data_IF_878002023157
#
_entry.id   IF_878002023157
#
_cell.length_a   1.000
_cell.length_b   1.000
_cell.length_c   1.000
_cell.angle_alpha   90.00
_cell.angle_beta   90.00
_cell.angle_gamma   90.00
#
_symmetry.space_group_name_H-M   'P 1'
#
loop_
_entity.id
_entity.type
_entity.pdbx_description
1 polymer ?
#
# COMPACT_ATOMS: atom_id res chain seq x y z
N UNK A 1 -9.24 29.45 -18.72
CA UNK A 1 -8.65 28.64 -17.62
C UNK A 1 -8.46 29.62 -16.50
N UNK A 2 -9.35 29.43 -15.45
CA UNK A 2 -9.10 30.34 -14.11
C UNK A 2 -7.95 30.30 -13.89
N UNK A 3 -7.14 31.11 -13.33
CA UNK A 3 -6.17 31.32 -12.90
C UNK A 3 -5.95 30.41 -11.34
N UNK A 4 -6.86 29.99 -10.87
CA UNK A 4 -7.12 28.93 -9.38
C UNK A 4 -6.81 27.87 -10.27
N UNK A 5 -6.84 27.03 -11.36
CA UNK A 5 -6.58 25.65 -11.30
C UNK A 5 -5.41 25.15 -11.57
N UNK A 6 -3.96 25.97 -11.90
CA UNK A 6 -3.13 25.57 -11.98
C UNK A 6 -2.41 24.78 -10.32
N UNK A 7 -2.61 26.18 -9.48
CA UNK A 7 -2.13 25.59 -7.98
C UNK A 7 -2.78 24.38 -7.38
N UNK A 8 -3.63 24.20 -7.94
CA UNK A 8 -4.87 22.89 -7.53
C UNK A 8 -3.72 22.04 -8.23
N UNK A 9 -3.95 21.50 -9.19
CA UNK A 9 -3.10 20.87 -9.98
C UNK A 9 -1.63 20.43 -10.25
N UNK A 10 -0.95 21.34 -9.13
CA UNK A 10 0.17 20.86 -8.79
C UNK A 10 0.34 20.15 -7.82
N UNK A 11 -0.35 20.68 -6.47
CA UNK A 11 -0.80 19.46 -5.48
C UNK A 11 -0.73 18.06 -5.74
N UNK A 12 -1.81 18.19 -6.71
CA UNK A 12 -2.24 16.49 -6.96
C UNK A 12 -1.06 15.89 -7.99
N UNK A 13 -0.41 16.60 -8.53
CA UNK A 13 0.51 16.00 -9.46
C UNK A 13 1.82 15.99 -8.19
N UNK A 14 2.17 16.11 -7.60
CA UNK A 14 3.10 16.49 -6.18
C UNK A 14 2.58 15.75 -5.39
N UNK A 15 1.37 15.21 -4.97
CA UNK A 15 1.13 13.67 -4.02
C UNK A 15 1.11 13.10 -4.85
N UNK A 16 0.78 12.66 -5.75
CA UNK A 16 0.84 11.25 -6.78
C UNK A 16 2.01 11.23 -6.93
N UNK A 17 3.18 12.17 -7.04
CA UNK A 17 4.74 11.72 -7.30
C UNK A 17 4.93 11.08 -5.75
N UNK A 18 5.07 12.04 -5.00
CA UNK A 18 5.59 10.89 -3.69
C UNK A 18 4.72 9.83 -3.35
N UNK A 19 3.43 9.50 -3.61
CA UNK A 19 3.20 7.96 -3.14
C UNK A 19 3.55 7.26 -4.07
N UNK A 20 4.13 7.58 -5.68
CA UNK A 20 4.41 6.23 -6.81
C UNK A 20 6.08 5.81 -5.95
N UNK A 21 6.96 7.20 -5.69
CA UNK A 21 7.51 6.69 -5.10
C UNK A 21 7.96 6.37 -3.46
N UNK A 22 7.56 6.62 -2.72
CA UNK A 22 7.19 6.42 -1.15
C UNK A 22 6.79 4.94 -1.20
N UNK A 23 5.67 4.36 -2.05
CA UNK A 23 5.22 3.08 -2.08
C UNK A 23 6.42 1.95 -2.28
N UNK A 24 7.31 1.88 -3.25
CA UNK A 24 8.41 1.29 -3.71
C UNK A 24 9.43 1.48 -2.46
N UNK A 25 9.87 2.39 -1.86
CA UNK A 25 10.58 2.71 -1.20
C UNK A 25 9.89 2.33 -0.01
N UNK A 26 9.56 2.60 0.31
CA UNK A 26 8.57 1.78 1.96
C UNK A 26 9.00 0.41 1.63
N UNK A 27 8.23 -1.19 1.13
CA UNK A 27 8.38 -1.97 1.29
C UNK A 27 9.74 -2.20 1.11
N UNK A 28 10.79 -1.45 0.15
CA UNK A 28 12.19 -1.93 -0.31
C UNK A 28 12.90 -1.74 1.23
N UNK A 29 12.26 -0.78 2.15
CA UNK A 29 12.99 -0.24 3.30
C UNK A 29 12.58 -1.47 4.13
N UNK A 30 11.45 -1.89 4.41
CA UNK A 30 10.64 -2.81 5.03
C UNK A 30 11.37 -4.32 5.23
N UNK A 31 11.47 -4.74 3.62
CA UNK A 31 12.31 -5.73 3.19
C UNK A 31 14.10 -5.50 3.90
N UNK A 32 14.53 -5.15 3.23
CA UNK A 32 15.74 -4.70 3.60
C UNK A 32 15.93 -4.58 5.49
N UNK A 33 15.38 -4.34 6.19
CA UNK A 33 15.42 -4.04 7.48
C UNK A 33 14.71 -5.53 7.99
N UNK A 34 14.11 -6.46 7.28
CA UNK A 34 13.83 -7.80 8.02
C UNK A 34 14.83 -8.84 7.49
N UNK A 35 15.75 -8.37 6.46
CA UNK A 35 16.35 -9.43 5.65
C UNK A 35 18.33 -9.44 6.00
N UNK A 36 18.30 -8.16 5.69
CA UNK A 36 19.49 -7.24 6.29
C UNK A 36 20.03 -6.62 6.97
N UNK A 37 21.34 -6.79 7.63
CA UNK A 37 21.75 -5.70 8.85
C UNK A 37 22.03 -4.66 8.64
N UNK A 38 20.99 -4.11 8.16
CA UNK A 38 21.04 -2.41 8.11
C UNK A 38 21.95 -1.41 8.81
N UNK A 39 23.04 -0.60 8.79
CA UNK A 39 24.00 -0.43 9.32
C UNK A 39 23.26 0.38 10.95
N UNK A 40 23.80 0.16 12.26
CA UNK A 40 23.43 0.74 13.02
C UNK A 40 23.09 2.14 13.56
N UNK A 41 23.90 3.18 12.80
CA UNK A 41 23.92 4.39 12.23
C UNK A 41 22.48 4.93 12.25
N UNK A 42 21.77 3.81 11.37
CA UNK A 42 20.47 4.36 10.07
C UNK A 42 19.09 4.84 11.49
N UNK A 43 19.05 3.95 12.13
CA UNK A 43 18.35 3.30 13.67
C UNK A 43 16.78 3.24 12.73
N UNK A 44 15.94 4.04 13.12
CA UNK A 44 14.54 3.91 12.65
C UNK A 44 14.55 4.80 11.56
N UNK A 45 15.41 5.33 11.26
CA UNK A 45 15.12 6.75 10.02
C UNK A 45 14.60 6.42 8.93
N UNK A 46 15.24 5.38 8.09
CA UNK A 46 14.90 4.93 7.34
C UNK A 46 12.99 4.35 6.73
N UNK A 47 12.17 4.04 7.59
CA UNK A 47 11.33 3.68 7.67
C UNK A 47 10.43 4.56 8.28
N UNK A 48 10.56 5.91 8.60
CA UNK A 48 9.75 6.85 9.21
C UNK A 48 9.82 7.61 8.04
N UNK A 49 11.23 7.98 7.15
CA UNK A 49 11.34 8.77 6.39
C UNK A 49 9.88 8.18 4.85
N UNK A 50 9.96 6.98 4.54
CA UNK A 50 9.66 6.15 3.49
C UNK A 50 8.05 6.46 3.59
N UNK A 51 7.49 6.19 5.03
CA UNK A 51 6.05 6.02 5.66
C UNK A 51 5.49 8.04 5.88
N UNK A 52 6.36 8.19 5.98
CA UNK A 52 6.12 9.79 6.13
C UNK A 52 6.18 10.48 4.67
N UNK A 53 6.65 9.94 4.17
CA UNK A 53 6.74 10.71 1.89
C UNK A 53 4.99 10.25 1.82
N UNK A 54 4.77 8.71 1.95
CA UNK A 54 2.84 8.42 1.67
C UNK A 54 2.06 9.29 2.64
N UNK A 55 2.60 9.60 3.48
CA UNK A 55 1.43 10.43 4.48
C UNK A 55 1.54 12.02 3.81
N UNK A 56 3.07 12.56 3.80
CA UNK A 56 2.85 13.99 2.98
C UNK A 56 2.63 13.37 1.24
N UNK A 57 2.44 12.63 0.60
CA UNK A 57 1.68 12.59 -0.52
C UNK A 57 -0.16 12.56 -0.66
N UNK A 58 -0.30 12.29 0.74
CA UNK A 58 -2.04 12.13 0.95
C UNK A 58 -2.53 13.30 1.28
N UNK A 59 -1.80 13.74 2.44
CA UNK A 59 -1.86 15.19 2.63
C UNK A 59 -1.84 16.12 1.38
N UNK A 60 -0.96 16.08 0.44
CA UNK A 60 -0.67 16.92 -1.13
C UNK A 60 -1.86 16.63 -1.47
N UNK A 61 -2.81 15.84 -1.57
CA UNK A 61 -3.94 15.12 -2.47
C UNK A 61 -4.87 15.54 -1.98
N UNK A 62 -5.36 15.92 -0.64
CA UNK A 62 -6.20 16.38 0.59
C UNK A 62 -6.43 17.62 -0.11
N UNK A 63 -5.25 18.83 -0.37
CA UNK A 63 -5.27 19.79 -1.16
C UNK A 63 -6.21 20.11 -2.18
N UNK A 64 -6.00 19.33 -3.21
CA UNK A 64 -6.79 19.25 -4.38
C UNK A 64 -8.25 18.95 -4.41
N UNK A 65 -9.14 20.15 -4.78
CA UNK A 65 -10.09 19.95 -4.30
C UNK A 65 -11.13 19.49 -3.30
N UNK A 66 -10.91 20.82 -2.55
CA UNK A 66 -11.18 20.60 -1.11
C UNK A 66 -13.12 20.65 -0.78
N UNK A 67 -13.46 21.18 -2.10
CA UNK A 67 -14.92 21.38 -1.92
C UNK A 67 -15.91 19.55 -2.13
N UNK A 68 -15.09 18.74 -2.55
CA UNK A 68 -15.31 17.71 -3.34
C UNK A 68 -16.25 16.85 -1.76
N UNK A 69 -17.17 16.25 -0.71
CA UNK A 69 -16.87 15.23 0.17
C UNK A 69 -16.77 14.21 -0.30
N UNK A 70 -17.66 13.71 -1.26
CA UNK A 70 -17.15 11.89 -1.46
C UNK A 70 -15.48 11.96 -1.94
N UNK A 71 -14.75 12.54 -1.99
CA UNK A 71 -12.95 12.91 -2.54
C UNK A 71 -12.73 12.98 -1.34
N UNK A 72 -12.82 14.13 -0.34
CA UNK A 72 -12.44 13.97 0.99
C UNK A 72 -12.62 12.82 1.31
N UNK A 73 -13.62 12.50 2.16
CA UNK A 73 -13.96 11.43 2.69
C UNK A 73 -12.95 10.21 2.61
N UNK A 74 -13.19 9.94 1.20
CA UNK A 74 -12.27 8.57 0.87
C UNK A 74 -10.67 9.30 1.43
N UNK A 75 -10.06 10.44 1.02
CA UNK A 75 -8.91 10.88 1.18
C UNK A 75 -8.61 10.36 2.85
N UNK A 76 -9.40 11.40 4.08
CA UNK A 76 -9.64 11.04 5.14
C UNK A 76 -9.18 9.68 5.99
N UNK A 77 -10.11 8.50 5.32
CA UNK A 77 -9.55 7.31 5.77
C UNK A 77 -8.07 7.11 5.08
N UNK A 78 -7.85 7.16 3.98
CA UNK A 78 -6.32 7.32 3.78
C UNK A 78 -5.51 7.44 4.36
N UNK A 79 -5.40 8.72 4.84
CA UNK A 79 -4.87 9.81 5.69
C UNK A 79 -4.34 9.23 6.86
N UNK A 80 -5.71 8.91 7.55
CA UNK A 80 -5.57 7.97 9.24
C UNK A 80 -4.78 6.87 9.12
N UNK A 81 -4.88 5.66 7.71
CA UNK A 81 -4.24 4.86 7.46
C UNK A 81 -2.81 4.96 7.11
N UNK A 82 -2.43 6.19 6.70
CA UNK A 82 -0.93 6.57 6.44
C UNK A 82 -0.44 6.79 7.90
N UNK A 83 -1.76 7.40 8.74
CA UNK A 83 -0.87 8.38 9.95
C UNK A 83 0.08 6.84 11.07
N UNK A 84 -1.49 6.30 10.86
CA UNK A 84 -0.80 4.92 11.78
C UNK A 84 0.07 4.79 11.41
N UNK A 85 0.19 4.19 9.78
CA UNK A 85 1.31 3.35 9.11
C UNK A 85 2.80 3.89 9.82
N UNK A 86 2.53 5.41 9.65
CA UNK A 86 3.93 6.61 9.88
C UNK A 86 4.11 6.12 11.17
N UNK A 87 3.17 6.18 12.43
CA UNK A 87 3.23 5.62 13.85
C UNK A 87 4.20 4.25 13.82
N UNK A 88 3.25 3.35 13.39
CA UNK A 88 3.94 2.09 13.71
C UNK A 88 5.60 1.63 12.69
N UNK A 89 5.81 2.30 12.17
CA UNK A 89 6.98 2.19 11.43
C UNK A 89 8.37 2.23 12.19
N UNK A 90 8.64 2.69 12.78
CA UNK A 90 9.76 2.54 13.70
C UNK A 90 9.65 1.25 14.09
N UNK A 91 8.71 0.46 14.37
CA UNK A 91 8.55 -0.64 15.27
C UNK A 91 9.52 -2.10 14.08
N UNK A 92 9.62 -1.46 13.04
CA UNK A 92 10.42 -2.69 11.55
C UNK A 92 11.75 -2.72 12.90
N UNK A 93 12.16 -1.57 12.93
CA UNK A 93 13.78 -1.75 13.44
C UNK A 93 13.64 -2.16 14.56
N UNK A 94 12.81 -2.14 15.74
CA UNK A 94 13.16 -2.94 16.47
C UNK A 94 12.75 -4.06 17.01
N UNK A 95 11.80 -4.48 15.84
CA UNK A 95 12.09 -6.20 15.58
C UNK A 95 12.75 -6.82 14.62
N UNK A 96 13.72 -5.97 13.98
CA UNK A 96 14.89 -6.51 13.24
C UNK A 96 16.08 -6.38 14.62
N UNK A 97 16.15 -5.86 15.44
CA UNK A 97 16.76 -6.18 16.49
C UNK A 97 16.66 -6.93 17.78
N UNK A 98 15.15 -7.35 17.85
CA UNK A 98 14.68 -8.47 18.97
C UNK A 98 13.35 -9.11 18.24
N UNK A 99 14.03 -9.93 17.37
CA UNK A 99 12.98 -11.02 16.88
C UNK A 99 12.21 -11.60 17.76
N UNK A 100 12.91 -12.32 18.82
CA UNK A 100 12.32 -13.28 19.83
C UNK A 100 11.33 -12.59 20.84
N UNK A 101 11.26 -11.19 20.41
CA UNK A 101 10.23 -10.51 21.42
C UNK A 101 8.83 -10.55 20.43
N UNK A 102 7.56 -11.23 21.07
CA UNK A 102 6.36 -11.64 20.43
C UNK A 102 5.90 -10.06 20.07
N UNK A 103 6.08 -8.75 21.16
CA UNK A 103 5.29 -8.05 20.92
C UNK A 103 5.49 -7.37 19.72
N UNK A 104 6.87 -6.97 19.30
CA UNK A 104 7.16 -6.57 18.70
C UNK A 104 7.03 -7.03 16.96
N UNK A 105 6.67 -8.46 16.98
CA UNK A 105 6.39 -9.02 15.94
C UNK A 105 5.00 -8.65 15.90
N UNK A 106 3.88 -8.69 16.48
CA UNK A 106 2.80 -8.47 16.43
C UNK A 106 2.68 -6.79 15.78
N UNK A 107 3.15 -6.04 16.54
CA UNK A 107 3.34 -4.47 16.19
C UNK A 107 3.23 -4.86 14.69
N UNK A 108 4.80 -5.27 13.90
CA UNK A 108 4.75 -5.46 12.54
C UNK A 108 3.58 -6.08 11.79
N UNK A 109 2.71 -6.95 12.01
CA UNK A 109 1.70 -7.69 11.59
C UNK A 109 0.47 -6.67 11.28
N UNK A 110 0.74 -5.86 12.71
CA UNK A 110 -0.42 -4.61 12.71
C UNK A 110 -0.01 -3.70 11.05
N UNK A 111 1.31 -3.41 11.23
CA UNK A 111 1.96 -2.73 10.29
C UNK A 111 1.81 -3.03 8.79
N UNK A 112 1.71 -4.63 8.62
CA UNK A 112 1.46 -4.88 7.70
C UNK A 112 -0.47 -4.77 6.89
N UNK A 113 -0.54 -5.09 7.79
CA UNK A 113 -2.65 -5.41 8.06
C UNK A 113 -2.78 -4.11 7.23
N UNK A 114 -2.05 -3.10 7.91
CA UNK A 114 -2.62 -1.56 8.29
C UNK A 114 -2.18 -0.77 6.96
N UNK A 115 -1.31 -1.43 6.56
CA UNK A 115 -0.35 -1.36 4.72
C UNK A 115 -1.45 -1.59 3.97
N UNK A 116 -1.80 -2.65 4.26
CA UNK A 116 -2.32 -3.21 3.17
C UNK A 116 -3.86 -2.65 3.08
N UNK A 117 -4.75 -2.74 3.66
CA UNK A 117 -5.61 -1.39 4.00
C UNK A 117 -5.52 -0.49 4.08
N UNK A 118 -4.54 0.35 3.60
CA UNK A 118 -4.13 1.68 3.20
C UNK A 118 -3.90 1.48 1.69
N UNK A 119 -3.12 0.90 1.17
CA UNK A 119 -3.29 0.68 -0.38
C UNK A 119 -4.96 0.42 -1.14
N UNK A 120 -5.90 -0.50 -0.26
CA UNK A 120 -6.58 -0.69 -0.50
C UNK A 120 -7.94 0.34 -0.81
N UNK A 121 -7.63 1.64 0.21
CA UNK A 121 -7.94 2.86 0.29
C UNK A 121 -7.22 3.95 -0.77
N UNK A 122 -6.42 3.65 -0.87
CA UNK A 122 -5.66 4.74 -1.82
C UNK A 122 -6.14 4.01 -3.13
N UNK A 123 -6.73 3.21 -3.40
CA UNK A 123 -7.11 2.56 -5.11
C UNK A 123 -8.41 3.33 -4.95
N UNK A 124 -9.25 3.23 -4.22
CA UNK A 124 -10.62 4.00 -3.81
C UNK A 124 -10.14 5.62 -4.17
N UNK A 125 -9.25 6.17 -3.63
CA UNK A 125 -9.24 7.83 -3.72
C UNK A 125 -8.61 7.48 -5.04
N UNK A 126 -8.06 6.66 -5.83
CA UNK A 126 -7.93 6.54 -7.09
C UNK A 126 -9.05 6.66 -8.13
N UNK A 127 -10.11 5.67 -7.93
CA UNK A 127 -10.90 5.22 -8.57
C UNK A 127 -11.39 6.66 -8.47
N UNK A 128 -11.86 7.23 -7.31
CA UNK A 128 -12.68 8.29 -7.24
C UNK A 128 -12.28 9.77 -8.30
N UNK A 129 -10.66 10.09 -8.09
CA UNK A 129 -9.67 11.03 -8.84
C UNK A 129 -10.43 10.49 -10.48
N UNK A 130 -10.07 9.17 -11.09
CA UNK A 130 -10.32 8.94 -12.03
C UNK A 130 -11.72 9.36 -12.69
N UNK A 131 -12.78 8.93 -11.79
CA UNK A 131 -13.80 9.55 -12.29
C UNK A 131 -14.38 10.54 -12.78
N UNK A 132 -13.14 11.58 -12.19
CA UNK A 132 -13.33 12.95 -12.87
C UNK A 132 -12.64 13.35 -14.11
N UNK A 133 -11.92 12.11 -14.30
CA UNK A 133 -11.14 12.34 -15.97
C UNK A 133 -12.27 11.83 -16.57
N UNK A 134 -12.08 12.27 -18.02
CA UNK A 134 -12.83 11.94 -19.34
C UNK A 134 -12.36 10.42 -19.97
N UNK A 135 -11.44 9.79 -19.43
CA UNK A 135 -10.98 8.79 -19.50
C UNK A 135 -11.54 7.57 -19.28
N UNK A 136 -12.52 6.80 -19.89
CA UNK A 136 -13.68 5.54 -19.74
C UNK A 136 -12.44 4.46 -19.79
N UNK A 137 -11.11 4.20 -20.32
CA UNK A 137 -10.29 3.20 -20.19
C UNK A 137 -9.77 3.23 -19.17
N UNK A 138 -9.27 4.13 -18.46
CA UNK A 138 -8.58 4.38 -16.94
C UNK A 138 -9.44 3.94 -15.56
N UNK A 139 -11.03 4.35 -16.13
CA UNK A 139 -11.70 4.17 -14.81
C UNK A 139 -11.95 2.52 -15.40
N UNK A 140 -12.40 1.74 -16.22
CA UNK A 140 -12.05 0.40 -16.24
C UNK A 140 -10.89 -0.47 -15.54
N UNK A 141 -9.95 -0.38 -15.82
CA UNK A 141 -8.73 -0.39 -15.39
C UNK A 141 -8.60 -0.26 -13.76
N UNK A 142 -8.69 0.93 -13.71
CA UNK A 142 -9.19 1.06 -11.78
C UNK A 142 -9.78 0.59 -10.90
N UNK A 143 -11.24 -0.33 -11.70
CA UNK A 143 -12.30 -0.25 -10.75
C UNK A 143 -11.88 -1.73 -10.90
N UNK A 144 -11.46 -2.49 -11.85
CA UNK A 144 -10.72 -4.01 -12.49
C UNK A 144 -9.71 -4.35 -11.05
N UNK A 145 -8.78 -3.29 -11.23
CA UNK A 145 -7.38 -3.26 -10.06
C UNK A 145 -8.11 -2.99 -8.72
N UNK A 146 -8.69 -2.33 -8.26
CA UNK A 146 -9.42 -2.08 -7.01
C UNK A 146 -10.04 -3.43 -6.66
N UNK A 147 -10.92 -3.92 -7.32
CA UNK A 147 -11.65 -5.18 -7.11
C UNK A 147 -10.56 -6.33 -7.12
N UNK A 148 -9.84 -6.42 -7.93
CA UNK A 148 -8.59 -7.34 -7.55
C UNK A 148 -7.35 -7.35 -6.24
N UNK A 149 -7.29 -6.19 -6.01
CA UNK A 149 -6.60 -5.93 -4.87
C UNK A 149 -7.68 -6.06 -3.63
N UNK A 150 -8.76 -5.99 -3.82
CA UNK A 150 -9.34 -6.31 -2.54
C UNK A 150 -9.74 -8.07 -3.19
N UNK A 151 -9.58 -8.74 -3.82
CA UNK A 151 -9.80 -10.35 -3.76
C UNK A 151 -8.55 -10.74 -3.34
N UNK A 152 -7.40 -10.36 -3.66
CA UNK A 152 -6.27 -10.47 -3.29
C UNK A 152 -5.67 -10.57 -1.59
N UNK A 153 -6.53 -9.44 -1.30
CA UNK A 153 -6.52 -9.72 0.28
C UNK A 153 -6.86 -10.12 1.13
N UNK A 154 -8.04 -10.15 0.79
CA UNK A 154 -9.65 -11.31 1.39
C UNK A 154 -9.03 -12.77 1.43
N UNK A 155 -8.19 -12.91 0.20
CA UNK A 155 -7.53 -14.31 -0.01
C UNK A 155 -6.29 -14.20 0.92
N UNK A 156 -5.36 -13.42 0.82
CA UNK A 156 -4.85 -13.85 1.73
C UNK A 156 -4.36 -13.75 3.24
N UNK A 157 -5.45 -13.20 3.78
CA UNK A 157 -6.48 -13.00 5.16
C UNK A 157 -7.06 -14.30 5.13
N UNK A 158 -8.16 -15.22 4.37
CA UNK A 158 -8.61 -16.41 4.46
C UNK A 158 -7.57 -17.38 4.23
N UNK A 159 -6.43 -17.39 3.75
CA UNK A 159 -4.88 -18.12 3.41
C UNK A 159 -4.84 -18.04 4.95
N UNK A 160 -3.99 -17.31 5.81
CA UNK A 160 -3.88 -16.76 6.99
C UNK A 160 -4.31 -17.41 8.11
N UNK A 161 -5.65 -16.73 8.04
CA UNK A 161 -6.65 -17.32 9.00
C UNK A 161 -6.86 -19.05 9.03
N UNK A 162 -6.77 -19.32 7.95
CA UNK A 162 -7.54 -21.03 7.72
C UNK A 162 -6.15 -21.70 8.11
N UNK A 163 -5.08 -21.26 7.66
CA UNK A 163 -3.74 -21.91 8.16
C UNK A 163 -3.12 -22.46 9.36
N UNK A 164 -4.03 -21.13 10.21
CA UNK A 164 -3.75 -20.94 11.76
C UNK A 164 -4.76 -21.92 12.22
N UNK A 165 -6.30 -21.42 11.94
CA UNK A 165 -7.14 -22.87 12.39
C UNK A 165 -6.76 -24.03 12.48
N UNK A 166 -5.91 -24.57 10.90
CA UNK A 166 -5.94 -26.07 10.85
C UNK A 166 -4.66 -26.10 11.30
N UNK A 167 -3.52 -25.20 12.26
CA UNK A 167 -2.97 -26.16 12.84
C UNK A 167 -2.77 -25.98 14.49
N UNK A 168 -4.37 -25.15 14.91
CA UNK A 168 -4.50 -25.83 15.65
C UNK A 168 -5.42 -26.90 16.17
N UNK A 169 -5.69 -27.76 14.52
CA UNK A 169 -6.70 -29.08 15.00
C UNK A 169 -5.61 -30.27 15.34
N UNK A 170 -5.90 -30.93 15.85
CA UNK A 170 -5.17 -32.13 16.10
C UNK A 170 -4.80 -33.63 15.78
N UNK A 171 -6.17 -33.58 15.27
CA UNK A 171 -6.64 -34.80 14.19
C UNK A 171 -6.72 -34.16 12.62
N UNK A 172 -5.70 -34.21 11.62
CA UNK A 172 -5.52 -33.51 10.38
C UNK A 172 -5.38 -35.15 9.85
N UNK A 173 -6.19 -35.35 8.59
CA UNK A 173 -5.84 -36.10 7.59
C UNK A 173 -4.25 -36.22 6.87
N UNK A 174 -3.79 -37.08 6.61
CA UNK A 174 -1.87 -37.42 6.42
C UNK A 174 -2.11 -36.44 5.08
N UNK A 175 -2.69 -36.15 4.07
CA UNK A 175 -3.39 -35.29 3.33
C UNK A 175 -2.99 -33.93 3.07
N UNK A 176 -3.29 -33.63 4.02
CA UNK A 176 -3.32 -32.06 4.93
C UNK A 176 -2.58 -31.35 5.37
N UNK A 177 -1.96 -32.28 6.37
CA UNK A 177 -0.25 -32.49 7.01
C UNK A 177 0.75 -32.00 5.92
N UNK A 178 0.34 -33.61 4.60
CA UNK A 178 1.67 -32.95 3.68
C UNK A 178 1.43 -31.86 3.07
N UNK A 179 0.02 -31.33 2.96
CA UNK A 179 -0.07 -29.83 2.04
C UNK A 179 0.51 -28.74 3.03
N UNK A 180 0.00 -28.38 4.22
CA UNK A 180 1.05 -28.10 5.56
C UNK A 180 2.40 -27.77 5.34
N UNK A 181 2.47 -28.86 5.61
CA UNK A 181 4.38 -28.78 5.63
C UNK A 181 4.79 -28.13 4.15
N UNK A 182 4.61 -28.99 2.90
CA UNK A 182 4.46 -28.06 1.90
C UNK A 182 4.12 -26.62 1.75
N UNK A 183 3.21 -25.88 2.53
CA UNK A 183 2.82 -24.11 2.86
C UNK A 183 3.78 -24.31 3.62
N UNK A 184 4.03 -24.70 4.63
CA UNK A 184 5.23 -24.10 5.39
C UNK A 184 6.81 -23.85 4.93
N UNK A 185 6.82 -24.49 4.25
CA UNK A 185 8.35 -23.97 3.69
C UNK A 185 8.80 -23.03 3.52
N UNK A 186 9.92 -22.74 3.64
CA UNK A 186 10.32 -21.15 3.39
C UNK A 186 10.00 -20.71 2.21
N UNK A 187 10.19 -21.35 1.24
CA UNK A 187 10.12 -21.13 -0.36
C UNK A 187 8.41 -20.66 -0.58
N UNK A 188 7.51 -21.28 0.04
CA UNK A 188 5.97 -21.30 -0.34
C UNK A 188 5.78 -19.92 0.22
N UNK A 189 6.33 -19.89 1.92
CA UNK A 189 5.73 -18.66 2.30
C UNK A 189 6.14 -17.53 1.66
N UNK A 190 7.41 -17.34 1.26
CA UNK A 190 8.20 -16.13 0.46
C UNK A 190 7.53 -15.83 -0.39
N UNK A 191 7.04 -16.73 -1.63
CA UNK A 191 6.25 -16.74 -3.17
C UNK A 191 4.91 -16.06 -2.50
N UNK A 192 4.08 -16.58 -1.69
CA UNK A 192 3.15 -15.95 -1.13
C UNK A 192 2.82 -14.63 -0.36
N UNK A 193 4.12 -13.76 0.32
CA UNK A 193 4.05 -12.55 0.12
C UNK A 193 4.49 -11.88 -0.69
N UNK A 194 5.32 -12.22 -1.81
CA UNK A 194 5.80 -11.46 -3.10
C UNK A 194 4.61 -11.69 -3.79
N UNK A 195 3.46 -12.21 -3.84
CA UNK A 195 2.22 -12.25 -4.37
C UNK A 195 1.02 -11.37 -3.66
N UNK A 196 1.03 -11.48 -2.15
CA UNK A 196 0.25 -10.93 -1.88
C UNK A 196 0.32 -9.32 -1.52
N UNK A 197 1.97 -8.79 -1.48
CA UNK A 197 2.32 -7.52 -1.02
C UNK A 197 2.69 -6.80 -2.58
N UNK A 198 3.92 -7.76 -3.18
CA UNK A 198 4.30 -7.16 -4.56
C UNK A 198 3.14 -6.63 -5.70
N UNK A 199 2.49 -7.62 -6.22
CA UNK A 199 1.26 -7.51 -6.62
C UNK A 199 0.30 -6.36 -7.18
N UNK A 200 0.20 -6.22 -5.58
CA UNK A 200 -1.02 -4.65 -4.91
C UNK A 200 -0.18 -3.45 -5.48
N UNK A 201 1.26 -3.52 -4.81
CA UNK A 201 2.19 -2.13 -4.84
C UNK A 201 2.40 -2.04 -6.02
N UNK A 202 2.69 -2.95 -7.07
CA UNK A 202 2.64 -2.94 -8.57
C UNK A 202 1.53 -2.04 -9.18
N UNK A 203 0.57 -2.80 -9.36
CA UNK A 203 -0.98 -2.74 -9.88
C UNK A 203 -0.96 -1.19 -9.28
N UNK A 204 -0.77 -0.74 -7.87
CA UNK A 204 -1.32 0.73 -7.46
C UNK A 204 -0.52 1.57 -7.70
N UNK A 205 1.27 1.22 -8.22
CA UNK A 205 2.12 2.14 -9.21
C UNK A 205 1.70 2.74 -10.10
N UNK A 206 1.57 1.47 -11.09
CA UNK A 206 1.07 1.30 -12.78
C UNK A 206 -0.48 2.48 -12.85
N UNK A 207 -1.18 2.80 -11.71
CA UNK A 207 -2.70 3.20 -11.99
C UNK A 207 -2.31 4.85 -11.30
N UNK A 208 -1.20 4.81 -10.65
CA UNK A 208 -0.74 6.50 -10.25
C UNK A 208 -0.15 7.14 -11.56
N UNK A 209 1.00 5.92 -11.85
CA UNK A 209 1.36 6.63 -13.06
C UNK A 209 0.56 6.68 -14.37
N UNK A 210 -0.32 5.63 -15.08
CA UNK A 210 -1.38 5.99 -15.67
C UNK A 210 -2.22 7.66 -15.24
N UNK A 211 -2.83 7.69 -14.10
CA UNK A 211 -3.56 8.44 -13.43
C UNK A 211 -2.59 10.03 -13.91
N UNK A 212 -1.20 9.78 -13.24
CA UNK A 212 -0.46 11.53 -13.32
C UNK A 212 -0.50 11.72 -15.05
N UNK A 213 -0.28 10.79 -15.89
CA UNK A 213 -0.26 11.00 -17.15
C UNK A 213 -0.84 11.60 -17.58
N UNK A 214 -2.24 11.08 -17.44
CA UNK A 214 -3.34 11.49 -18.01
C UNK A 214 -3.95 12.87 -17.83
N UNK A 215 -3.50 12.82 -16.43
CA UNK A 215 -3.58 14.49 -16.03
C UNK A 215 -2.51 15.47 -16.25
N UNK A 216 -1.32 14.83 -16.51
CA UNK A 216 -0.12 16.36 -17.47
C UNK A 216 -0.83 16.58 -18.79
N UNK A 217 -0.94 15.12 -19.93
CA UNK A 217 -1.99 15.37 -21.23
C UNK A 217 -2.98 16.01 -20.86
N UNK A 218 -3.96 16.30 -19.93
CA UNK A 218 -4.86 16.73 -20.15
C UNK A 218 -4.74 18.58 -19.78
N UNK A 219 -3.74 18.81 -19.69
CA UNK A 219 -3.02 20.34 -19.11
C UNK A 219 -2.27 20.73 -20.30
N UNK A 220 -1.61 19.60 -20.25
CA UNK A 220 -0.04 20.26 -21.88
C UNK A 220 -0.02 19.81 -22.57
N UNK A 221 -1.41 19.21 -23.18
CA UNK A 221 -1.40 18.36 -24.18
C UNK A 221 -1.77 19.32 -25.21
N UNK A 222 -1.55 19.07 -26.96
CA UNK A 222 -1.49 19.99 -27.66
C UNK A 222 -3.39 19.54 -27.85
N UNK A 223 -4.24 20.68 -27.91
CA UNK A 223 -5.76 20.56 -28.02
C UNK A 223 -5.61 20.88 -29.53
N UNK A 224 -5.48 19.20 -30.04
CA UNK A 224 -6.42 18.93 -31.22
C UNK A 224 -7.95 18.80 -31.52
#
# INVERSE_FOLDING_TARGET
>A
MTPDILPSLRHLVRGLTAIFWGLPATLLICVLMAVAELPRALGCAPPIITTGMLLFGVCELARFQPQERAWQTALERAKLLALVNFGLAPFVYFWSRLPSETYYFQIVLALAFTGLLFLYQFNLVLQRLVAMLPDETLRADTRFFTRFNLALMVAGLVLMGGFHLLAELKSLPPAVIELLEVAQTARSRFALVVVLVLVPVSMTMSLVWKTRDVVLGSVFGPRS
#
